data_IF_270841251426
#
_entry.id   IF_270841251426
#
_cell.length_a   1.000
_cell.length_b   1.000
_cell.length_c   1.000
_cell.angle_alpha   90.00
_cell.angle_beta   90.00
_cell.angle_gamma   90.00
#
_symmetry.space_group_name_H-M   'P 1'
#
loop_
_entity.id
_entity.type
_entity.pdbx_description
1 polymer ?
#
# COMPACT_ATOMS: atom_id res chain seq x y z
N UNK A 1 -26.41 -47.52 -26.53
CA UNK A 1 -25.40 -46.10 -27.46
C UNK A 1 -25.68 -45.35 -26.65
N UNK A 2 -27.02 -45.32 -25.93
CA UNK A 2 -27.36 -43.72 -25.36
C UNK A 2 -26.65 -43.79 -23.70
N UNK A 3 -26.13 -45.07 -23.13
CA UNK A 3 -25.80 -45.08 -21.68
C UNK A 3 -24.10 -45.05 -21.96
N UNK A 4 -23.62 -44.44 -22.74
CA UNK A 4 -22.46 -44.08 -23.09
C UNK A 4 -22.90 -42.63 -23.42
N UNK A 5 -23.31 -42.03 -23.86
CA UNK A 5 -23.56 -40.91 -24.03
C UNK A 5 -23.65 -39.86 -22.57
N UNK A 6 -24.58 -40.60 -21.90
CA UNK A 6 -25.11 -39.86 -20.36
C UNK A 6 -23.41 -39.83 -19.76
N UNK A 7 -22.72 -41.02 -19.40
CA UNK A 7 -21.46 -41.23 -18.71
C UNK A 7 -20.56 -40.09 -19.40
N UNK A 8 -20.30 -40.14 -20.67
CA UNK A 8 -19.34 -38.97 -21.39
C UNK A 8 -20.14 -37.53 -21.09
N UNK A 9 -21.25 -37.28 -20.88
CA UNK A 9 -21.65 -36.03 -20.70
C UNK A 9 -21.51 -35.93 -18.74
N UNK A 10 -22.05 -36.39 -18.07
CA UNK A 10 -21.36 -36.54 -16.60
C UNK A 10 -19.98 -36.16 -16.20
N UNK A 11 -19.21 -36.41 -17.04
CA UNK A 11 -17.78 -36.80 -16.77
C UNK A 11 -17.29 -35.39 -16.94
N UNK A 12 -18.05 -34.96 -18.23
CA UNK A 12 -17.91 -33.34 -18.70
C UNK A 12 -18.18 -32.22 -17.55
N UNK A 13 -19.49 -32.74 -17.07
CA UNK A 13 -20.03 -31.90 -15.76
C UNK A 13 -18.71 -31.78 -14.91
N UNK A 14 -18.27 -33.42 -14.19
CA UNK A 14 -17.65 -33.51 -13.27
C UNK A 14 -15.67 -32.68 -13.57
N UNK A 15 -16.10 -32.09 -14.41
CA UNK A 15 -14.32 -32.01 -15.38
C UNK A 15 -14.69 -30.21 -15.23
N UNK A 16 -16.02 -29.77 -15.23
CA UNK A 16 -16.10 -28.23 -15.22
C UNK A 16 -16.70 -27.63 -13.34
N UNK A 17 -17.01 -28.91 -12.85
CA UNK A 17 -16.42 -28.31 -11.08
C UNK A 17 -15.39 -28.42 -10.76
N UNK A 18 -14.19 -29.14 -10.92
CA UNK A 18 -13.12 -28.13 -10.82
C UNK A 18 -12.55 -26.63 -11.28
N UNK A 19 -13.58 -25.93 -10.19
CA UNK A 19 -13.53 -24.59 -10.07
C UNK A 19 -11.99 -24.43 -9.22
N UNK A 20 -11.43 -23.56 -10.07
CA UNK A 20 -9.57 -22.88 -9.79
C UNK A 20 -9.88 -22.42 -8.83
N UNK A 21 -10.65 -22.31 -7.56
CA UNK A 21 -10.35 -21.79 -6.20
C UNK A 21 -8.92 -21.24 -6.56
N UNK A 22 -8.72 -19.89 -7.70
CA UNK A 22 -7.76 -19.15 -7.12
C UNK A 22 -7.89 -18.21 -5.66
N UNK A 23 -6.56 -19.44 -5.21
CA UNK A 23 -6.21 -18.65 -3.72
C UNK A 23 -5.53 -17.31 -4.21
N UNK A 24 -7.06 -16.80 -3.70
CA UNK A 24 -6.30 -15.05 -3.58
C UNK A 24 -4.42 -15.28 -2.28
N UNK A 25 -4.12 -15.38 -3.13
CA UNK A 25 -2.37 -15.46 -2.49
C UNK A 25 -2.29 -14.07 -1.60
N UNK A 26 -2.29 -14.03 0.01
CA UNK A 26 -1.42 -12.67 0.49
C UNK A 26 0.03 -12.29 0.10
N UNK A 27 0.42 -10.37 -0.16
CA UNK A 27 1.28 -10.52 -0.91
C UNK A 27 2.64 -10.86 -0.10
N UNK A 28 4.18 -11.56 -0.48
CA UNK A 28 4.96 -11.72 0.43
C UNK A 28 5.42 -10.88 1.93
N UNK A 29 6.08 -11.44 2.82
CA UNK A 29 6.79 -10.31 3.78
C UNK A 29 7.43 -9.83 3.53
N UNK A 30 7.46 -8.23 3.86
CA UNK A 30 9.04 -7.98 3.96
C UNK A 30 10.10 -8.33 4.90
N UNK A 31 11.04 -8.48 4.59
CA UNK A 31 12.02 -8.70 5.22
C UNK A 31 12.98 -7.45 5.53
N UNK A 32 12.83 -6.59 6.63
CA UNK A 32 13.33 -5.37 6.93
C UNK A 32 14.99 -5.32 6.71
N UNK A 33 15.41 -6.20 7.15
CA UNK A 33 17.53 -6.27 7.62
C UNK A 33 17.44 -6.44 6.01
N UNK A 34 16.96 -7.05 4.73
CA UNK A 34 17.51 -7.04 3.36
C UNK A 34 16.62 -5.73 2.73
N UNK A 35 15.76 -5.14 2.77
CA UNK A 35 15.74 -4.15 2.23
C UNK A 35 16.51 -3.10 1.94
N UNK A 36 16.05 -2.32 0.85
CA UNK A 36 17.09 -1.14 0.09
C UNK A 36 16.72 -0.31 0.79
N UNK A 37 17.40 0.53 0.84
CA UNK A 37 17.48 2.45 2.05
C UNK A 37 16.47 3.10 1.51
N UNK A 38 15.43 2.49 0.46
CA UNK A 38 14.71 3.22 -0.55
C UNK A 38 13.99 1.59 -1.02
N UNK A 39 12.95 1.35 -0.82
CA UNK A 39 12.09 0.29 -1.54
C UNK A 39 10.52 1.04 -1.84
N UNK A 40 10.63 0.58 -3.48
CA UNK A 40 8.89 0.89 -4.24
C UNK A 40 8.46 -0.66 -3.08
N UNK A 41 7.22 -0.03 -2.22
CA UNK A 41 6.48 -0.85 -1.47
C UNK A 41 4.94 -1.83 -2.10
N UNK A 42 4.86 -1.55 -3.46
CA UNK A 42 3.63 -2.21 -4.75
C UNK A 42 3.48 -4.02 -4.30
N UNK A 43 4.63 -4.23 -5.02
CA UNK A 43 4.79 -5.75 -4.42
C UNK A 43 4.65 -6.56 -3.22
N UNK A 44 4.96 -5.67 -2.38
CA UNK A 44 4.68 -6.20 -0.78
C UNK A 44 3.24 -6.36 -0.23
N UNK A 45 2.29 -5.03 -1.24
CA UNK A 45 0.89 -4.55 -0.44
C UNK A 45 0.24 -5.92 -0.67
N UNK A 46 -0.90 -5.66 0.19
CA UNK A 46 -2.11 -6.74 0.29
C UNK A 46 -3.05 -5.44 -0.01
N UNK A 47 -4.48 -5.51 -0.73
CA UNK A 47 -5.52 -4.36 -1.33
C UNK A 47 -6.91 -5.41 -0.33
N UNK A 48 -7.43 -4.79 -0.01
CA UNK A 48 -8.84 -4.92 0.26
C UNK A 48 -9.55 -4.46 -1.13
N UNK A 49 -10.43 -5.81 -1.64
CA UNK A 49 -11.18 -5.31 -2.57
C UNK A 49 -12.51 -4.38 -2.41
N UNK A 50 -13.10 -3.55 -3.57
CA UNK A 50 -13.91 -2.58 -3.27
C UNK A 50 -15.26 -3.14 -2.52
N UNK A 51 -15.86 -4.29 -2.70
CA UNK A 51 -17.09 -5.09 -2.75
C UNK A 51 -17.66 -5.23 -1.01
N UNK A 52 -16.51 -4.72 0.01
CA UNK A 52 -17.19 -4.42 1.12
C UNK A 52 -16.18 -4.16 2.53
N UNK A 53 -15.89 -2.96 1.19
CA UNK A 53 -14.49 -2.14 2.43
C UNK A 53 -14.90 -1.77 3.92
N UNK A 54 -14.23 -2.13 4.74
CA UNK A 54 -14.25 -1.54 6.17
C UNK A 54 -14.85 0.40 5.89
N UNK A 55 -15.98 0.94 6.64
CA UNK A 55 -16.46 2.28 6.88
C UNK A 55 -15.10 3.16 7.45
N UNK A 56 -15.03 2.33 8.60
CA UNK A 56 -14.24 3.33 9.54
C UNK A 56 -12.73 2.41 10.14
N UNK A 57 -11.38 2.76 10.39
CA UNK A 57 -10.30 2.40 11.08
C UNK A 57 -10.54 1.36 11.95
N UNK A 58 -11.48 1.35 13.02
CA UNK A 58 -11.66 0.85 13.90
C UNK A 58 -12.05 -0.42 13.95
N UNK A 59 -13.51 -0.34 12.46
CA UNK A 59 -13.96 -1.60 12.02
C UNK A 59 -13.00 -2.34 11.71
N UNK A 60 -12.42 -1.98 10.71
CA UNK A 60 -11.09 -2.53 10.34
C UNK A 60 -9.75 -3.07 11.44
N UNK A 61 -9.76 -2.91 12.05
CA UNK A 61 -8.67 -2.84 13.48
C UNK A 61 -9.62 -3.65 14.41
N UNK A 62 -10.42 -4.03 14.23
CA UNK A 62 -11.36 -5.08 15.29
C UNK A 62 -11.79 -6.52 14.83
N UNK A 63 -11.14 -6.67 13.50
CA UNK A 63 -10.90 -8.23 12.71
C UNK A 63 -9.82 -7.99 11.57
N UNK A 64 -8.39 -7.43 12.09
CA UNK A 64 -8.00 -7.70 10.47
C UNK A 64 -7.47 -8.39 9.72
N UNK A 65 -7.20 -9.53 10.43
CA UNK A 65 -7.27 -10.70 9.44
C UNK A 65 -7.84 -11.66 9.33
N UNK A 66 -9.51 -11.33 9.66
CA UNK A 66 -10.93 -11.82 8.96
C UNK A 66 -10.95 -11.32 7.41
N UNK A 67 -10.88 -9.92 6.76
CA UNK A 67 -10.96 -9.57 6.01
C UNK A 67 -10.04 -10.32 4.82
N UNK A 68 -10.50 -10.09 3.81
CA UNK A 68 -10.47 -10.54 2.34
C UNK A 68 -9.43 -10.13 1.80
N UNK A 69 -8.13 -9.64 2.28
CA UNK A 69 -6.47 -8.87 1.62
C UNK A 69 -6.20 -10.34 0.52
N UNK A 70 -5.86 -9.55 -0.69
CA UNK A 70 -5.64 -10.39 -1.89
C UNK A 70 -3.78 -9.40 -1.95
N UNK A 71 -3.45 -10.01 -2.34
CA UNK A 71 -1.97 -9.43 -2.82
C UNK A 71 -2.20 -8.44 -4.00
N UNK A 72 -1.50 -7.38 -3.90
CA UNK A 72 -1.52 -5.94 -5.06
C UNK A 72 -1.49 -6.69 -6.66
N UNK A 73 -0.38 -7.48 -6.38
CA UNK A 73 0.36 -7.48 -8.13
C UNK A 73 0.48 -7.40 -9.02
N UNK A 74 1.29 -5.83 -8.77
CA UNK A 74 1.19 -4.61 -9.10
C UNK A 74 2.81 -4.52 -9.14
N UNK A 75 3.38 -3.98 -9.95
CA UNK A 75 4.77 -3.03 -9.35
C UNK A 75 4.37 -1.39 -9.33
N UNK A 76 3.47 -0.84 -9.35
CA UNK A 76 3.30 0.31 -9.00
C UNK A 76 1.54 0.34 -8.78
N UNK A 77 1.18 0.84 -7.38
CA UNK A 77 -0.16 0.79 -7.32
C UNK A 77 -0.85 1.87 -8.79
N UNK A 78 -1.78 1.44 -8.83
CA UNK A 78 -2.72 1.90 -10.44
C UNK A 78 -4.09 1.59 -10.01
N UNK A 79 -5.04 1.74 -9.43
CA UNK A 79 -6.53 1.48 -9.35
C UNK A 79 -7.58 2.29 -10.07
N UNK A 80 -7.36 3.11 -10.36
CA UNK A 80 -8.37 3.98 -11.14
C UNK A 80 -9.01 4.86 -10.24
N UNK A 81 -10.38 5.18 -10.41
CA UNK A 81 -10.96 6.30 -9.45
C UNK A 81 -11.81 5.52 -7.92
N UNK A 82 -11.26 5.51 -6.77
CA UNK A 82 -11.67 5.33 -6.09
C UNK A 82 -11.70 6.08 -4.85
N UNK A 83 -12.98 6.79 -5.02
CA UNK A 83 -14.21 7.79 -4.23
C UNK A 83 -14.18 6.96 -2.98
N UNK A 84 -14.22 5.65 -2.37
CA UNK A 84 -14.97 5.17 -1.35
C UNK A 84 -13.49 4.77 -0.47
N UNK A 85 -12.52 4.79 -1.12
CA UNK A 85 -11.33 4.33 -0.36
C UNK A 85 -10.52 3.24 -0.51
N UNK A 86 -9.19 3.17 -0.66
CA UNK A 86 -8.57 1.90 -0.61
C UNK A 86 -7.80 1.51 0.26
N UNK A 87 -8.52 0.69 1.21
CA UNK A 87 -7.34 0.00 1.78
C UNK A 87 -6.13 -0.84 1.74
N UNK A 88 -4.78 -0.54 2.17
CA UNK A 88 -3.78 -1.58 1.60
C UNK A 88 -2.90 -1.65 3.03
N UNK A 89 -2.34 -2.69 2.90
CA UNK A 89 -1.13 -3.14 4.12
C UNK A 89 0.12 -3.96 3.59
N UNK A 90 1.19 -3.95 4.09
CA UNK A 90 2.51 -4.46 3.69
C UNK A 90 2.67 -5.09 5.24
N UNK A 91 3.05 -6.30 5.48
CA UNK A 91 3.49 -7.21 6.30
C UNK A 91 4.90 -7.12 6.12
N UNK A 92 5.45 -6.96 7.84
CA UNK A 92 7.05 -6.54 7.29
C UNK A 92 7.86 -7.10 8.81
N UNK A 93 8.58 -7.68 8.32
CA UNK A 93 9.54 -9.18 9.32
C UNK A 93 10.69 -8.38 9.70
N UNK A 94 10.77 -7.63 11.38
CA UNK A 94 11.95 -7.34 11.63
C UNK A 94 12.29 -7.83 12.52
N UNK A 95 13.64 -8.20 12.70
CA UNK A 95 14.39 -9.04 13.22
C UNK A 95 15.43 -8.57 14.38
N UNK A 96 15.86 -7.16 13.95
CA UNK A 96 16.85 -6.83 14.56
C UNK A 96 15.98 -5.38 15.58
N UNK A 97 16.88 -4.78 15.78
CA UNK A 97 16.02 -3.53 16.78
C UNK A 97 15.09 -2.85 16.09
N UNK A 98 14.58 -1.94 17.16
CA UNK A 98 13.52 -1.23 16.51
C UNK A 98 14.02 0.05 15.29
N UNK A 99 13.27 0.44 14.32
CA UNK A 99 13.50 0.68 13.27
C UNK A 99 12.60 1.60 13.17
N UNK A 100 13.29 2.98 12.58
CA UNK A 100 12.13 4.21 11.73
C UNK A 100 12.31 4.19 10.53
N UNK A 101 11.55 4.42 9.79
CA UNK A 101 10.93 4.35 8.11
C UNK A 101 10.37 5.64 7.83
N UNK A 102 10.15 6.08 7.15
CA UNK A 102 9.24 6.82 6.14
C UNK A 102 8.36 6.08 5.10
N UNK A 103 7.06 5.98 5.42
CA UNK A 103 6.27 5.74 4.12
C UNK A 103 6.36 6.74 3.25
N UNK A 104 6.61 6.87 2.33
CA UNK A 104 6.33 8.02 0.98
C UNK A 104 5.31 7.84 0.26
N UNK A 105 4.54 8.54 0.02
CA UNK A 105 3.22 8.06 -0.94
C UNK A 105 3.46 9.54 -1.77
N UNK A 106 4.19 9.49 -3.05
CA UNK A 106 4.46 10.68 -3.78
C UNK A 106 3.45 10.87 -4.96
N UNK A 107 2.78 11.53 -4.78
CA UNK A 107 1.21 12.22 -5.23
C UNK A 107 0.74 13.49 -4.35
N UNK A 108 1.12 14.34 -4.38
CA UNK A 108 0.68 16.03 -3.99
C UNK A 108 -0.94 15.96 -4.18
N UNK A 109 -1.85 15.12 -4.83
CA UNK A 109 -3.41 15.39 -4.87
C UNK A 109 -3.91 14.46 -4.48
N UNK A 110 -3.79 13.42 -3.52
CA UNK A 110 -4.37 12.49 -2.84
C UNK A 110 -5.40 13.54 -1.64
N UNK A 111 -6.52 13.03 -1.89
CA UNK A 111 -7.56 13.82 -1.23
C UNK A 111 -8.25 13.70 0.85
N UNK A 112 -7.76 12.14 0.84
CA UNK A 112 -7.59 11.69 1.84
C UNK A 112 -6.78 10.68 2.16
N UNK A 113 -5.73 10.90 3.32
CA UNK A 113 -4.63 9.56 3.39
C UNK A 113 -5.69 9.65 4.98
N UNK A 114 -4.99 7.86 5.47
CA UNK A 114 -5.01 7.41 6.50
C UNK A 114 -3.88 6.84 6.94
N UNK A 115 -3.50 6.74 7.68
CA UNK A 115 -1.64 5.63 7.72
C UNK A 115 -1.93 5.39 9.55
N UNK A 116 -2.47 4.26 9.81
CA UNK A 116 -2.33 3.11 11.03
C UNK A 116 -0.87 2.31 11.16
N UNK A 117 -0.61 2.74 12.74
CA UNK A 117 1.00 1.87 13.09
C UNK A 117 0.19 1.67 14.28
N UNK A 118 1.28 0.43 14.85
CA UNK A 118 1.33 0.00 16.14
C UNK A 118 2.25 0.79 16.89
N UNK A 119 1.69 1.11 18.19
CA UNK A 119 3.22 2.08 18.97
C UNK A 119 3.61 0.74 20.14
N UNK A 120 4.86 1.14 20.41
CA UNK A 120 5.48 0.40 21.18
C UNK A 120 4.48 -0.31 21.95
N UNK A 121 3.77 0.69 23.29
CA UNK A 121 3.00 0.40 24.11
C UNK A 121 1.75 -0.73 23.67
N UNK A 122 1.48 -1.02 22.45
CA UNK A 122 0.76 -2.12 21.66
C UNK A 122 -0.52 -1.16 21.26
N UNK A 123 -0.64 -0.01 21.84
CA UNK A 123 -2.07 0.85 21.16
C UNK A 123 -1.68 1.18 19.69
N UNK A 124 -3.18 1.52 19.24
CA UNK A 124 -2.65 2.31 17.57
C UNK A 124 -2.41 3.58 17.43
N UNK A 125 -2.03 3.89 16.55
CA UNK A 125 -1.81 5.28 16.06
C UNK A 125 -2.22 5.66 14.88
N UNK A 126 -3.02 6.45 14.60
CA UNK A 126 -4.02 6.83 13.31
C UNK A 126 -3.53 8.37 13.11
N UNK A 127 -2.87 8.56 11.96
CA UNK A 127 -2.49 9.50 11.44
C UNK A 127 -3.19 10.03 9.81
N UNK A 128 -3.56 11.77 9.77
CA UNK A 128 -4.14 11.76 8.67
C UNK A 128 -3.20 12.73 7.70
N UNK A 129 -3.72 12.68 6.43
CA UNK A 129 -3.31 14.02 5.64
C UNK A 129 -4.14 13.76 4.38
N UNK A 130 -3.53 14.72 3.49
CA UNK A 130 -4.57 15.00 1.99
C UNK A 130 -4.90 16.24 2.24
N UNK A 131 -5.54 16.76 0.77
CA UNK A 131 -5.94 18.04 0.16
C UNK A 131 -6.82 18.36 0.84
N UNK A 132 -8.12 16.84 1.68
CA UNK A 132 -9.36 17.40 1.99
C UNK A 132 -9.03 17.66 3.53
N UNK A 133 -8.07 17.39 4.34
CA UNK A 133 -7.49 17.66 5.48
C UNK A 133 -7.17 19.01 6.07
N UNK A 134 -7.60 19.33 7.27
CA UNK A 134 -7.59 20.97 7.40
C UNK A 134 -6.22 20.71 8.44
N UNK A 135 -5.88 19.90 9.13
CA UNK A 135 -4.94 20.01 10.24
C UNK A 135 -4.17 18.36 9.34
N UNK A 136 -3.21 18.26 8.65
CA UNK A 136 -2.46 17.32 7.90
C UNK A 136 -1.36 17.08 9.03
N UNK A 137 -0.90 15.58 9.42
CA UNK A 137 -0.18 15.14 10.32
C UNK A 137 0.71 14.34 9.68
N UNK A 138 1.05 14.32 7.93
CA UNK A 138 2.14 13.77 7.78
C UNK A 138 3.19 14.98 6.60
N UNK A 139 3.97 14.76 6.56
CA UNK A 139 4.83 15.67 6.15
C UNK A 139 4.30 16.22 4.74
N UNK A 140 4.29 17.10 3.96
CA UNK A 140 4.57 17.44 2.13
C UNK A 140 6.08 17.69 2.33
N UNK A 141 6.22 16.78 1.04
CA UNK A 141 7.77 16.60 1.04
C UNK A 141 7.84 17.21 -0.80
N UNK A 142 6.94 17.96 -1.34
CA UNK A 142 6.75 18.57 -2.56
C UNK A 142 6.62 17.73 -3.27
N UNK A 143 6.87 16.41 -3.53
CA UNK A 143 6.50 15.22 -4.37
C UNK A 143 5.16 14.61 -3.84
N UNK A 144 4.42 14.10 -2.95
CA UNK A 144 3.51 14.13 -1.73
C UNK A 144 3.89 13.85 -0.62
N UNK A 145 3.22 12.99 0.28
CA UNK A 145 3.29 12.76 1.69
C UNK A 145 4.22 11.81 2.07
N UNK A 146 4.87 12.26 3.28
CA UNK A 146 5.52 11.05 4.02
C UNK A 146 4.97 11.32 5.86
N UNK A 147 5.23 9.92 6.56
CA UNK A 147 5.17 9.50 7.56
C UNK A 147 5.76 9.03 7.88
N UNK A 148 6.50 9.32 9.14
CA UNK A 148 7.29 8.84 10.16
C UNK A 148 6.64 7.15 10.33
N UNK A 149 7.06 6.41 10.44
CA UNK A 149 6.87 4.47 11.03
C UNK A 149 7.94 4.00 12.13
N UNK A 150 7.32 3.38 13.20
CA UNK A 150 8.18 2.97 13.85
C UNK A 150 8.37 1.48 13.77
N UNK A 151 9.35 0.80 13.25
CA UNK A 151 9.24 -0.71 13.04
C UNK A 151 9.32 -1.43 14.02
N UNK A 152 8.84 -2.55 15.39
CA UNK A 152 9.19 -2.81 16.51
C UNK A 152 9.94 -3.99 15.98
N UNK A 153 10.86 -4.56 16.73
CA UNK A 153 11.04 -6.26 16.61
C UNK A 153 10.01 -6.79 16.21
N UNK A 154 9.87 -8.46 15.62
CA UNK A 154 8.89 -8.87 14.99
C UNK A 154 8.34 -8.71 14.08
N UNK A 155 6.91 -9.34 13.96
CA UNK A 155 6.08 -9.29 12.63
C UNK A 155 4.97 -8.02 12.97
N UNK A 156 5.32 -7.05 12.26
CA UNK A 156 4.29 -5.65 12.01
C UNK A 156 3.63 -5.99 10.58
N UNK A 157 2.28 -4.77 11.04
CA UNK A 157 1.76 -4.78 9.53
C UNK A 157 1.19 -3.07 10.12
N UNK A 158 1.45 -2.58 8.96
CA UNK A 158 0.99 -1.06 8.88
C UNK A 158 -0.13 -0.98 8.23
N UNK A 159 -1.15 0.14 8.21
CA UNK A 159 -2.46 0.02 7.50
C UNK A 159 -2.79 0.96 6.87
N UNK A 160 -2.93 1.73 5.86
CA UNK A 160 -3.61 2.52 5.50
C UNK A 160 -4.47 2.91 4.13
N UNK A 161 -5.14 3.81 4.45
CA UNK A 161 -6.14 4.40 3.15
C UNK A 161 -5.73 5.48 2.49
N UNK A 162 -6.49 5.46 1.03
CA UNK A 162 -6.23 6.24 0.33
C UNK A 162 -7.96 6.49 -0.31
N UNK A 163 -7.96 7.87 -0.57
CA UNK A 163 -8.99 8.41 -0.94
C UNK A 163 -8.72 9.30 -2.34
N UNK A 164 -9.36 9.20 -3.31
CA UNK A 164 -8.63 9.90 -4.71
C UNK A 164 -10.17 10.71 -5.24
N UNK A 165 -10.43 11.93 -5.65
CA UNK A 165 -11.11 11.92 -7.05
C UNK A 165 -10.55 12.05 -8.06
N UNK A 166 -9.04 11.52 -8.20
CA UNK A 166 -8.45 11.34 -9.92
C UNK A 166 -7.94 10.25 -9.68
N UNK A 167 -8.21 9.58 -10.68
CA UNK A 167 -7.25 7.82 -11.29
C UNK A 167 -6.14 7.96 -10.05
N UNK A 168 -6.45 6.78 -8.97
CA UNK A 168 -5.51 6.59 -8.19
C UNK A 168 -4.32 5.52 -7.85
N UNK A 169 -3.30 6.39 -9.03
CA UNK A 169 -1.67 6.00 -9.38
C UNK A 169 -0.84 6.96 -8.44
N UNK A 170 -0.25 5.67 -7.66
CA UNK A 170 0.81 6.63 -6.71
C UNK A 170 1.76 5.45 -6.80
N UNK A 171 3.77 5.80 -6.59
CA UNK A 171 4.30 5.41 -6.17
C UNK A 171 4.59 5.53 -4.61
N UNK A 172 4.30 3.83 -4.05
CA UNK A 172 4.58 4.52 -2.39
C UNK A 172 6.21 3.47 -1.63
N UNK A 173 6.92 4.14 -1.26
CA UNK A 173 8.19 3.88 -1.09
C UNK A 173 7.80 3.82 0.66
N UNK A 174 9.09 2.77 1.05
CA UNK A 174 8.84 2.45 2.28
C UNK A 174 10.50 3.36 2.78
N UNK A 175 11.38 4.31 2.82
CA UNK A 175 12.74 4.65 3.33
C UNK A 175 13.29 4.65 4.51
N UNK A 176 14.66 4.78 4.18
CA UNK A 176 15.45 5.47 5.48
C UNK A 176 15.31 7.08 5.55
N UNK A 177 15.27 7.50 6.58
CA UNK A 177 15.48 9.27 6.41
C UNK A 177 16.58 9.79 5.57
N UNK A 178 17.57 9.31 5.40
CA UNK A 178 19.01 9.72 4.71
C UNK A 178 18.04 9.21 3.18
N UNK A 179 18.08 8.38 3.03
CA UNK A 179 16.94 7.95 1.81
C UNK A 179 16.24 9.18 1.12
N UNK A 180 15.73 9.49 1.89
CA UNK A 180 14.15 10.44 1.60
C UNK A 180 15.01 11.67 1.17
N UNK A 181 15.63 12.31 2.04
CA UNK A 181 16.65 13.83 2.12
C UNK A 181 17.49 13.50 0.77
N UNK A 182 18.02 12.10 0.17
CA UNK A 182 18.98 12.11 -0.90
C UNK A 182 17.93 12.41 -1.99
N UNK A 183 16.82 11.55 -2.18
CA UNK A 183 15.61 11.52 -2.81
C UNK A 183 15.49 13.27 -3.73
N UNK A 184 15.13 13.72 -2.51
CA UNK A 184 14.16 15.22 -2.32
C UNK A 184 15.77 16.23 -2.80
N UNK A 185 16.77 16.16 -2.30
CA UNK A 185 17.90 16.72 -2.92
C UNK A 185 17.96 16.91 -4.60
N UNK A 186 17.92 15.47 -4.59
CA UNK A 186 17.93 15.42 -6.54
C UNK A 186 17.01 15.95 -6.94
N UNK A 187 15.66 16.06 -6.84
CA UNK A 187 14.71 16.70 -7.15
C UNK A 187 14.82 18.03 -7.46
N UNK A 188 15.21 18.38 -6.50
CA UNK A 188 15.48 19.96 -6.13
C UNK A 188 16.41 20.34 -7.13
N UNK A 189 17.64 19.65 -7.32
CA UNK A 189 19.00 19.91 -8.27
C UNK A 189 18.31 18.97 -9.89
N UNK A 190 17.50 18.48 -10.36
CA UNK A 190 16.86 18.84 -11.67
C UNK A 190 15.94 19.41 -12.00
N UNK A 191 14.81 20.05 -11.00
CA UNK A 191 14.30 21.17 -11.31
C UNK A 191 15.12 22.59 -11.43
N UNK A 192 15.87 22.91 -10.30
CA UNK A 192 17.02 24.09 -10.63
C UNK A 192 17.85 24.09 -11.81
N UNK A 193 18.19 22.72 -12.08
CA UNK A 193 18.66 22.77 -13.97
C UNK A 193 17.27 23.22 -15.08
N UNK A 194 16.53 22.76 -14.77
CA UNK A 194 15.74 22.69 -15.82
C UNK A 194 15.40 24.43 -15.99
N UNK A 195 15.06 24.85 -14.86
CA UNK A 195 14.43 26.88 -14.70
C UNK A 195 15.93 27.35 -15.32
N UNK A 196 16.69 26.95 -15.36
CA UNK A 196 18.30 27.64 -15.11
C UNK A 196 18.63 27.47 -17.04
N UNK A 197 18.58 26.46 -17.53
CA UNK A 197 18.24 26.64 -18.94
C UNK A 197 16.99 27.28 -20.01
N UNK A 198 15.96 27.60 -19.15
CA UNK A 198 14.59 28.03 -19.95
C UNK A 198 15.22 29.87 -19.89
N UNK A 199 15.86 30.03 -18.38
CA UNK A 199 15.80 31.52 -18.22
C UNK A 199 17.40 31.99 -18.85
N UNK A 200 17.93 31.33 -19.35
CA UNK A 200 19.23 31.52 -20.06
C UNK A 200 19.33 32.23 -22.16
N UNK A 201 17.84 32.35 -22.49
CA UNK A 201 17.66 33.39 -23.87
C UNK A 201 17.27 34.37 -24.10
#
# INVERSE_FOLDING_TARGET
MIILYLFRLSLLCAVALLSVTVRAGSSPVLILEHAADRLELASWLDILPATTPPESSEQLLAQPDTLPWRALDQSVLAQGYRSEGLWLRPKIQNFGLVQRRILELNRSNLGHIEVITRRSNGSWQTRTAGTAELSPQGDINGLGYSFEVVIPEGMSTIYFQLKSSYPLTTPIHLSTENALLRASQNSAAVYGVGIGLLGGI
#
